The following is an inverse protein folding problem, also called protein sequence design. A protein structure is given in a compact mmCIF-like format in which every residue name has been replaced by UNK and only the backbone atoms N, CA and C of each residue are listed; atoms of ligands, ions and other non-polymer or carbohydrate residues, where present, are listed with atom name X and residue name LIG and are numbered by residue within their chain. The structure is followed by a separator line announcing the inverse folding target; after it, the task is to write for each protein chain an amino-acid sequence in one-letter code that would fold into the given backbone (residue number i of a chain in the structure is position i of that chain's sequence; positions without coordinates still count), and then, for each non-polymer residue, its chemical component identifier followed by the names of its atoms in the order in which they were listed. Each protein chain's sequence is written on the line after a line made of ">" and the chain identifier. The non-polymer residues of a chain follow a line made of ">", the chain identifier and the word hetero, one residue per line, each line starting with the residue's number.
data_IF_493048221525
#
_entry.id   IF_493048221525
#
_cell.length_a   1.000
_cell.length_b   1.000
_cell.length_c   1.000
_cell.angle_alpha   90.00
_cell.angle_beta   90.00
_cell.angle_gamma   90.00
#
_symmetry.space_group_name_H-M   'P 1'
#
loop_
_entity.id
_entity.type
_entity.pdbx_description
1 polymer ?
#
# COMPACT_ATOMS: atom_id res chain seq x y z
N UNK A 1 27.71 -44.00 -49.99
CA UNK A 1 27.12 -42.60 -49.69
C UNK A 1 25.66 -43.16 -48.64
N UNK A 2 25.52 -43.09 -47.72
CA UNK A 2 24.63 -42.82 -46.66
C UNK A 2 24.09 -41.33 -46.26
N UNK A 3 23.23 -40.60 -46.69
CA UNK A 3 22.45 -39.56 -46.30
C UNK A 3 21.60 -40.47 -45.03
N UNK A 4 22.43 -39.79 -43.49
CA UNK A 4 21.73 -39.69 -42.48
C UNK A 4 20.37 -38.25 -42.57
N UNK A 5 19.40 -38.69 -42.82
CA UNK A 5 18.26 -37.88 -42.36
C UNK A 5 18.26 -37.45 -40.80
N UNK A 6 19.06 -36.51 -40.24
CA UNK A 6 18.29 -35.83 -38.97
C UNK A 6 16.97 -35.16 -39.22
N UNK A 7 15.67 -35.90 -38.32
CA UNK A 7 14.64 -35.84 -37.80
C UNK A 7 14.52 -34.23 -36.96
N UNK A 8 14.66 -33.09 -37.74
CA UNK A 8 14.24 -32.18 -36.26
C UNK A 8 13.47 -32.67 -35.29
N UNK A 9 13.78 -32.92 -33.92
CA UNK A 9 12.76 -32.59 -32.97
C UNK A 9 12.31 -31.57 -32.92
N UNK A 10 11.15 -31.28 -33.51
CA UNK A 10 10.38 -29.98 -32.99
C UNK A 10 9.63 -29.77 -31.85
N UNK A 11 10.78 -29.52 -30.61
CA UNK A 11 9.95 -28.73 -28.96
C UNK A 11 8.61 -28.30 -29.48
N UNK A 12 7.48 -29.13 -29.28
CA UNK A 12 6.35 -28.29 -29.20
C UNK A 12 6.26 -27.82 -27.74
N UNK A 13 5.82 -26.38 -28.44
CA UNK A 13 6.19 -25.75 -27.14
C UNK A 13 4.80 -25.40 -26.41
N UNK A 14 4.37 -26.17 -25.39
CA UNK A 14 3.29 -26.18 -24.81
C UNK A 14 2.22 -25.13 -25.19
N UNK A 15 1.37 -25.54 -25.55
CA UNK A 15 0.26 -24.39 -26.00
C UNK A 15 0.08 -23.68 -24.55
N UNK A 16 -0.31 -22.31 -24.35
CA UNK A 16 -0.51 -21.79 -23.35
C UNK A 16 -1.50 -20.60 -23.56
N UNK A 17 -2.80 -20.86 -22.79
CA UNK A 17 -3.68 -19.90 -22.65
C UNK A 17 -3.24 -18.76 -21.64
N UNK A 18 -3.14 -17.56 -22.19
CA UNK A 18 -2.85 -16.18 -21.80
C UNK A 18 -4.33 -15.52 -21.28
N UNK A 19 -4.38 -15.12 -19.97
CA UNK A 19 -6.01 -14.42 -19.47
C UNK A 19 -5.22 -12.68 -18.87
N UNK A 20 -6.00 -11.77 -19.29
CA UNK A 20 -5.94 -10.61 -18.55
C UNK A 20 -7.51 -10.74 -18.15
N UNK A 21 -7.13 -9.97 -16.75
CA UNK A 21 -8.51 -9.42 -16.46
C UNK A 21 -8.53 -7.72 -15.70
N UNK A 22 -9.81 -7.19 -16.33
CA UNK A 22 -9.87 -6.15 -15.63
C UNK A 22 -11.01 -6.12 -14.23
N UNK A 23 -11.00 -5.43 -13.64
CA UNK A 23 -11.64 -6.14 -12.07
C UNK A 23 -13.09 -4.83 -12.45
N UNK A 24 -13.97 -4.78 -12.53
CA UNK A 24 -14.82 -4.01 -12.40
C UNK A 24 -16.01 -4.16 -11.24
N UNK A 25 -16.71 -3.16 -10.92
CA UNK A 25 -17.56 -2.79 -9.57
C UNK A 25 -18.66 -3.94 -9.94
N UNK A 26 -19.41 -3.98 -11.22
CA UNK A 26 -20.22 -4.79 -11.77
C UNK A 26 -20.08 -6.24 -12.86
N UNK A 27 -18.79 -5.90 -13.60
CA UNK A 27 -18.45 -6.73 -14.02
C UNK A 27 -17.09 -6.58 -14.67
N UNK A 28 -16.18 -8.41 -14.84
CA UNK A 28 -15.24 -8.11 -15.05
C UNK A 28 -14.98 -8.83 -16.39
N UNK A 29 -14.07 -7.88 -16.83
CA UNK A 29 -13.55 -7.89 -18.68
C UNK A 29 -12.33 -8.55 -18.91
N UNK A 30 -12.65 -9.94 -19.63
CA UNK A 30 -11.32 -10.44 -19.79
C UNK A 30 -11.06 -10.58 -20.95
N UNK A 31 -9.65 -10.85 -21.38
CA UNK A 31 -9.01 -10.51 -22.24
C UNK A 31 -8.17 -12.10 -22.78
N UNK A 32 -8.23 -12.54 -23.72
CA UNK A 32 -7.75 -14.41 -24.09
C UNK A 32 -6.77 -14.20 -25.15
N UNK A 33 -5.82 -14.72 -24.82
CA UNK A 33 -4.48 -15.23 -25.94
C UNK A 33 -3.90 -15.68 -25.90
N UNK A 34 -3.03 -16.20 -27.04
CA UNK A 34 -1.93 -17.41 -27.04
C UNK A 34 -0.58 -16.90 -27.39
N UNK A 35 -0.63 -15.62 -28.09
CA UNK A 35 0.23 -14.63 -28.51
C UNK A 35 0.67 -13.43 -28.48
N UNK A 36 1.70 -12.82 -28.39
CA UNK A 36 1.87 -11.19 -28.01
C UNK A 36 1.38 -10.63 -29.43
N UNK A 37 0.80 -9.54 -29.45
CA UNK A 37 0.51 -8.74 -30.76
C UNK A 37 -0.58 -9.06 -31.53
N UNK A 38 -1.40 -10.17 -31.27
CA UNK A 38 -2.68 -10.55 -31.61
C UNK A 38 -3.94 -10.19 -30.70
N UNK A 39 -4.43 -9.57 -31.44
CA UNK A 39 -6.15 -8.87 -30.84
C UNK A 39 -6.15 -9.98 -29.84
N UNK A 40 -6.95 -9.69 -28.46
CA UNK A 40 -7.02 -10.06 -27.44
C UNK A 40 -8.50 -10.89 -28.02
N UNK A 41 -9.21 -12.01 -27.54
CA UNK A 41 -10.32 -12.48 -27.36
C UNK A 41 -11.24 -11.87 -26.38
N UNK A 42 -12.36 -11.13 -26.20
CA UNK A 42 -12.39 -10.42 -25.47
C UNK A 42 -14.28 -10.93 -24.74
N UNK A 43 -14.15 -11.07 -23.50
CA UNK A 43 -15.06 -11.39 -22.76
C UNK A 43 -15.76 -10.54 -21.45
N UNK A 44 -16.73 -10.82 -20.94
CA UNK A 44 -17.14 -9.77 -20.05
C UNK A 44 -18.02 -10.94 -19.09
N UNK A 45 -17.90 -10.91 -18.04
CA UNK A 45 -18.56 -11.88 -16.84
C UNK A 45 -18.92 -10.74 -15.67
N UNK A 46 -19.89 -10.93 -15.38
CA UNK A 46 -20.73 -10.72 -14.05
C UNK A 46 -19.40 -10.40 -12.81
N UNK A 47 -19.06 -9.53 -12.00
CA UNK A 47 -18.26 -9.25 -11.10
C UNK A 47 -18.67 -10.90 -9.98
N UNK A 48 -17.79 -11.12 -9.60
CA UNK A 48 -17.43 -12.07 -8.72
C UNK A 48 -18.47 -13.49 -9.64
N UNK A 49 -18.71 -14.25 -10.15
CA UNK A 49 -19.10 -15.23 -11.19
C UNK A 49 -18.29 -16.05 -11.55
N UNK A 50 -17.41 -16.59 -10.07
CA UNK A 50 -16.54 -17.52 -10.38
C UNK A 50 -16.69 -18.78 -11.33
N UNK A 51 -18.01 -19.31 -11.57
CA UNK A 51 -18.58 -20.43 -12.10
C UNK A 51 -18.25 -19.55 -13.84
N UNK A 52 -18.87 -18.54 -14.07
CA UNK A 52 -18.92 -17.82 -15.37
C UNK A 52 -17.28 -17.31 -15.98
N UNK A 53 -16.89 -17.19 -14.90
CA UNK A 53 -15.30 -17.04 -15.07
C UNK A 53 -14.44 -18.46 -15.75
N UNK A 54 -15.22 -19.56 -14.96
CA UNK A 54 -13.98 -20.77 -15.42
C UNK A 54 -14.47 -21.28 -16.56
N UNK A 55 -15.82 -21.11 -16.71
CA UNK A 55 -16.88 -21.62 -18.19
C UNK A 55 -16.08 -20.74 -19.77
N UNK A 56 -15.95 -19.36 -19.04
CA UNK A 56 -15.35 -18.76 -20.10
C UNK A 56 -13.82 -19.35 -20.65
N UNK A 57 -13.30 -19.35 -19.41
CA UNK A 57 -11.77 -19.62 -19.71
C UNK A 57 -11.47 -21.54 -20.38
N UNK A 58 -12.14 -22.45 -20.20
CA UNK A 58 -12.63 -23.30 -21.04
C UNK A 58 -13.31 -23.28 -22.28
N UNK A 59 -13.99 -22.15 -22.75
CA UNK A 59 -14.34 -21.34 -23.87
C UNK A 59 -13.50 -20.99 -24.58
N UNK A 60 -12.32 -20.44 -24.24
CA UNK A 60 -11.64 -19.72 -25.11
C UNK A 60 -10.65 -20.40 -25.58
N UNK A 61 -9.80 -21.59 -24.57
CA UNK A 61 -8.93 -23.07 -24.81
C UNK A 61 -10.02 -23.38 -26.27
N UNK A 62 -11.51 -23.73 -26.33
CA UNK A 62 -12.05 -24.14 -27.44
C UNK A 62 -11.92 -23.68 -28.52
N UNK A 63 -12.19 -22.24 -28.42
CA UNK A 63 -12.16 -20.60 -29.51
C UNK A 63 -10.74 -20.40 -30.00
N UNK A 64 -9.66 -20.38 -29.03
CA UNK A 64 -8.18 -20.44 -29.48
C UNK A 64 -7.40 -21.45 -30.17
N UNK A 65 -8.19 -22.81 -30.13
CA UNK A 65 -7.59 -24.21 -30.43
C UNK A 65 -6.55 -24.78 -29.41
N UNK A 66 -6.48 -24.39 -28.55
CA UNK A 66 -5.73 -24.52 -27.54
C UNK A 66 -6.38 -26.09 -26.47
N UNK A 67 -5.57 -26.79 -26.44
CA UNK A 67 -5.75 -28.02 -25.82
C UNK A 67 -6.62 -27.57 -24.20
N UNK A 68 -7.70 -28.92 -23.88
CA UNK A 68 -7.59 -28.40 -22.49
C UNK A 68 -7.17 -28.79 -21.37
N UNK A 69 -5.71 -29.51 -21.69
CA UNK A 69 -5.37 -30.07 -20.60
C UNK A 69 -3.90 -29.01 -20.63
N UNK A 70 -3.70 -27.76 -21.37
CA UNK A 70 -2.63 -27.00 -21.54
C UNK A 70 -3.28 -25.80 -20.20
N UNK A 71 -1.55 -25.33 -19.83
CA UNK A 71 -1.36 -24.39 -18.79
C UNK A 71 -2.48 -22.90 -19.36
N UNK A 72 -3.03 -22.27 -18.16
CA UNK A 72 -4.03 -21.24 -18.23
C UNK A 72 -2.72 -20.18 -17.09
N UNK A 73 -2.33 -19.20 -17.63
CA UNK A 73 -1.69 -18.28 -16.74
C UNK A 73 -2.70 -16.56 -17.27
N UNK A 74 -2.96 -16.14 -16.10
CA UNK A 74 -3.54 -15.13 -15.24
C UNK A 74 -2.63 -13.65 -15.21
N UNK A 75 -3.37 -12.68 -15.55
CA UNK A 75 -3.43 -11.27 -14.65
C UNK A 75 -4.39 -10.46 -14.42
N UNK A 76 -4.09 -9.55 -13.25
CA UNK A 76 -4.87 -8.39 -13.02
C UNK A 76 -3.67 -7.41 -12.52
N UNK A 77 -4.59 -6.37 -12.08
CA UNK A 77 -3.49 -5.33 -11.61
C UNK A 77 -4.32 -5.35 -10.43
N UNK A 78 -3.35 -4.81 -9.53
CA UNK A 78 -3.26 -4.83 -7.94
C UNK A 78 -3.88 -3.82 -7.30
N UNK A 79 -5.51 -3.73 -7.22
CA UNK A 79 -6.07 -2.68 -6.85
C UNK A 79 -7.78 -3.18 -5.64
N UNK A 80 -8.46 -2.35 -5.60
CA UNK A 80 -9.60 -2.50 -4.31
C UNK A 80 -9.93 -4.40 -4.16
N UNK A 81 -9.78 -4.62 -5.20
CA UNK A 81 -10.68 -6.42 -4.81
C UNK A 81 -9.45 -7.10 -3.94
N UNK A 82 -8.04 -6.34 -4.02
CA UNK A 82 -7.35 -7.64 -3.19
C UNK A 82 -6.80 -8.19 -3.74
N UNK A 83 -6.27 -9.73 -3.11
CA UNK A 83 -5.92 -11.09 -3.64
C UNK A 83 -6.73 -12.15 -3.31
N UNK A 84 -8.02 -11.65 -3.42
CA UNK A 84 -8.73 -13.40 -2.57
C UNK A 84 -8.86 -14.01 -4.46
N UNK A 85 -9.23 -13.47 -5.20
CA UNK A 85 -9.17 -13.74 -6.98
C UNK A 85 -7.57 -14.60 -6.97
N UNK A 86 -6.50 -13.97 -6.57
CA UNK A 86 -5.87 -14.82 -6.96
C UNK A 86 -5.59 -15.90 -6.59
N UNK A 87 -5.72 -16.02 -4.98
CA UNK A 87 -5.90 -17.29 -4.21
C UNK A 87 -6.82 -18.29 -4.86
N UNK A 88 -8.26 -17.75 -5.35
CA UNK A 88 -9.05 -18.34 -6.10
C UNK A 88 -8.64 -18.73 -7.66
N UNK A 89 -7.63 -18.29 -8.51
CA UNK A 89 -7.54 -18.80 -9.55
C UNK A 89 -6.20 -19.64 -9.13
N UNK A 90 -5.16 -19.98 -7.95
CA UNK A 90 -4.57 -20.63 -8.28
C UNK A 90 -5.19 -22.00 -7.54
N UNK A 91 -6.26 -21.78 -6.55
CA UNK A 91 -7.14 -23.11 -5.94
C UNK A 91 -7.46 -23.99 -7.39
N UNK A 92 -7.67 -23.36 -8.35
CA UNK A 92 -8.60 -23.80 -9.51
C UNK A 92 -7.30 -24.16 -10.63
N UNK A 93 -6.23 -24.29 -10.40
CA UNK A 93 -5.00 -24.86 -11.09
C UNK A 93 -4.23 -23.51 -12.10
N UNK A 94 -5.17 -22.34 -12.10
CA UNK A 94 -4.82 -21.15 -13.00
C UNK A 94 -3.65 -20.37 -12.31
N UNK A 95 -2.43 -20.50 -12.92
CA UNK A 95 -1.53 -19.58 -12.55
C UNK A 95 -1.77 -18.27 -12.82
N UNK A 96 -1.37 -17.61 -11.52
CA UNK A 96 -2.29 -15.71 -11.61
C UNK A 96 -0.88 -15.09 -10.95
N UNK A 97 -0.98 -14.01 -11.58
CA UNK A 97 0.22 -12.73 -11.43
C UNK A 97 -0.63 -11.87 -11.20
N UNK A 98 -0.33 -10.94 -10.04
CA UNK A 98 -0.55 -9.67 -9.18
C UNK A 98 0.33 -8.62 -9.99
N UNK A 99 -0.27 -7.71 -11.11
CA UNK A 99 0.40 -6.42 -11.67
C UNK A 99 0.54 -5.54 -10.89
N UNK A 100 1.49 -4.52 -10.20
CA UNK A 100 2.04 -3.84 -9.22
C UNK A 100 1.71 -2.54 -10.28
N UNK A 101 0.53 -2.02 -10.10
CA UNK A 101 -0.08 -0.62 -11.01
C UNK A 101 0.81 0.32 -11.27
N UNK A 102 1.80 0.66 -10.13
CA UNK A 102 2.86 1.53 -10.04
C UNK A 102 3.75 1.26 -10.83
N UNK A 103 3.84 0.21 -11.66
CA UNK A 103 5.41 -0.72 -12.68
C UNK A 103 4.43 -0.70 -13.91
N UNK A 104 3.51 -0.16 -14.31
CA UNK A 104 3.02 -0.77 -15.71
C UNK A 104 3.24 1.21 -16.14
N UNK A 105 3.85 0.52 -17.36
CA UNK A 105 4.19 1.89 -17.87
C UNK A 105 2.81 2.45 -19.31
N UNK A 106 2.65 3.65 -18.09
CA UNK A 106 1.94 4.65 -19.06
C UNK A 106 2.36 5.19 -20.64
N UNK A 107 1.50 4.55 -21.13
CA UNK A 107 2.13 5.42 -22.80
C UNK A 107 1.45 7.06 -22.79
N UNK A 108 2.14 8.18 -22.55
CA UNK A 108 1.76 9.46 -22.26
C UNK A 108 1.28 9.79 -23.57
N UNK A 109 1.20 9.27 -24.75
CA UNK A 109 0.41 9.68 -25.58
C UNK A 109 -0.46 9.73 -26.04
N UNK A 110 -1.17 8.36 -25.47
CA UNK A 110 -2.93 8.40 -25.05
C UNK A 110 -3.29 7.86 -24.45
N UNK A 111 -2.98 9.51 -23.42
CA UNK A 111 -4.01 9.68 -22.52
C UNK A 111 -5.31 10.33 -22.00
N UNK A 112 -5.60 10.90 -23.50
CA UNK A 112 -6.86 11.06 -24.05
C UNK A 112 -7.54 9.98 -24.40
N UNK A 113 -7.45 8.81 -24.70
CA UNK A 113 -8.33 7.58 -25.03
C UNK A 113 -7.59 6.52 -23.76
N UNK A 114 -8.83 6.60 -22.59
CA UNK A 114 -8.65 5.65 -21.34
C UNK A 114 -9.84 5.25 -21.51
N UNK A 115 -9.93 3.52 -22.34
CA UNK A 115 -10.62 2.97 -22.75
C UNK A 115 -10.00 1.27 -22.12
N UNK A 116 -10.91 0.77 -20.89
CA UNK A 116 -10.96 -0.47 -20.63
C UNK A 116 -10.29 -1.58 -21.61
N UNK A 117 -10.75 -1.76 -22.84
CA UNK A 117 -9.92 -2.33 -24.27
C UNK A 117 -8.56 -2.16 -24.33
N UNK A 118 -8.10 -1.01 -24.20
CA UNK A 118 -6.50 -0.69 -24.20
C UNK A 118 -5.90 -0.97 -23.07
N UNK A 119 -6.27 -1.04 -21.87
CA UNK A 119 -5.68 -1.30 -21.05
C UNK A 119 -5.48 -2.93 -21.16
N UNK A 120 -6.70 -4.02 -21.02
CA UNK A 120 -7.01 -5.28 -21.25
C UNK A 120 -5.76 -5.96 -22.32
N UNK A 121 -5.68 -4.88 -23.47
CA UNK A 121 -4.93 -5.64 -24.57
C UNK A 121 -3.19 -5.77 -24.22
N UNK A 122 -2.96 -4.26 -23.32
CA UNK A 122 -1.77 -3.97 -22.93
C UNK A 122 -1.69 -5.07 -21.89
N UNK A 123 -1.84 -5.22 -20.45
CA UNK A 123 -1.91 -6.26 -19.70
C UNK A 123 -2.13 -7.62 -19.99
N UNK A 124 -2.50 -7.98 -21.11
CA UNK A 124 -2.43 -9.40 -21.77
C UNK A 124 -0.95 -9.17 -22.74
N UNK A 125 -0.43 -8.48 -23.07
CA UNK A 125 0.45 -8.15 -23.62
C UNK A 125 1.91 -8.55 -23.07
N UNK A 126 1.80 -7.62 -22.22
CA UNK A 126 2.47 -7.60 -20.89
C UNK A 126 2.88 -8.95 -20.43
N UNK A 127 1.43 -9.63 -20.13
CA UNK A 127 1.52 -11.28 -19.28
C UNK A 127 2.63 -11.90 -20.41
N UNK A 128 2.47 -11.95 -21.63
CA UNK A 128 2.30 -12.60 -22.55
C UNK A 128 4.54 -12.73 -22.32
N UNK A 129 4.83 -11.45 -22.76
CA UNK A 129 5.72 -10.64 -22.68
C UNK A 129 7.16 -11.51 -21.43
N UNK A 130 6.30 -11.32 -20.14
CA UNK A 130 6.91 -11.93 -18.87
C UNK A 130 7.25 -13.53 -18.87
N UNK A 131 6.01 -14.05 -19.15
CA UNK A 131 5.81 -15.62 -19.70
C UNK A 131 7.57 -16.23 -20.47
N UNK A 132 7.62 -15.26 -21.14
CA UNK A 132 8.65 -15.41 -22.35
C UNK A 132 10.05 -14.82 -21.70
N UNK A 133 10.27 -15.09 -20.60
CA UNK A 133 11.15 -14.74 -20.08
C UNK A 133 11.96 -13.30 -19.81
N UNK A 134 10.72 -11.74 -20.13
CA UNK A 134 10.94 -10.20 -20.36
C UNK A 134 10.19 -10.09 -18.74
N UNK A 135 11.30 -10.79 -17.61
CA UNK A 135 10.98 -10.22 -16.06
C UNK A 135 10.96 -8.74 -16.07
N UNK A 136 11.35 -7.92 -16.28
CA UNK A 136 11.36 -6.42 -16.16
C UNK A 136 10.07 -5.66 -16.76
N UNK A 137 9.33 -6.09 -17.21
CA UNK A 137 7.89 -5.79 -18.12
C UNK A 137 6.99 -4.60 -16.72
N UNK A 138 6.97 -5.32 -15.74
CA UNK A 138 6.04 -5.15 -15.09
C UNK A 138 6.66 -5.70 -13.46
N UNK A 139 6.30 -4.77 -12.67
CA UNK A 139 6.42 -5.34 -11.16
C UNK A 139 5.30 -6.49 -10.50
N UNK A 140 6.09 -7.42 -9.97
CA UNK A 140 4.80 -8.60 -9.45
C UNK A 140 4.39 -7.64 -8.05
N UNK A 141 3.39 -8.04 -7.94
CA UNK A 141 2.81 -7.56 -6.52
C UNK A 141 2.76 -8.78 -5.23
N UNK A 142 3.28 -9.22 -4.57
CA UNK A 142 3.51 -10.22 -3.81
C UNK A 142 2.32 -10.22 -2.43
N UNK A 143 1.52 -11.40 -3.10
CA UNK A 143 0.07 -11.68 -2.22
C UNK A 143 0.76 -11.81 -1.07
N UNK A 144 -0.38 -11.24 0.44
CA UNK A 144 -0.01 -11.73 1.61
C UNK A 144 -0.93 -12.82 2.01
N UNK A 145 -0.82 -13.48 2.87
CA UNK A 145 -1.64 -14.70 3.50
C UNK A 145 -2.93 -14.19 3.61
N UNK A 146 -3.96 -14.98 3.93
CA UNK A 146 -4.93 -14.43 4.71
C UNK A 146 -5.40 -13.52 5.65
N UNK A 147 -4.44 -14.30 6.64
CA UNK A 147 -4.23 -14.12 8.26
C UNK A 147 -3.01 -12.70 8.20
N UNK A 148 -1.75 -12.57 6.68
CA UNK A 148 -1.57 -11.06 7.32
C UNK A 148 -2.19 -10.23 6.72
N UNK A 149 -3.20 -10.40 5.64
CA UNK A 149 -4.25 -9.34 5.22
C UNK A 149 -5.33 -9.21 6.46
N UNK A 150 -5.78 -9.58 7.39
CA UNK A 150 -6.16 -10.04 8.46
C UNK A 150 -5.77 -8.65 9.35
N UNK A 151 -4.57 -9.22 10.33
CA UNK A 151 -3.94 -8.16 10.55
C UNK A 151 -3.41 -6.69 10.34
N UNK A 152 -3.10 -6.61 8.95
CA UNK A 152 -3.42 -5.09 8.36
C UNK A 152 -5.26 -4.83 8.91
N UNK A 153 -6.40 -5.33 8.52
CA UNK A 153 -7.69 -4.95 8.99
C UNK A 153 -7.75 -4.40 10.11
N UNK A 154 -6.75 -4.53 11.27
CA UNK A 154 -6.55 -4.08 12.58
C UNK A 154 -5.63 -2.77 12.94
N UNK A 155 -4.62 -2.52 11.91
CA UNK A 155 -4.10 -1.52 11.50
C UNK A 155 -4.68 -0.25 11.55
N UNK A 156 -5.53 -0.88 10.20
CA UNK A 156 -6.21 0.10 9.41
C UNK A 156 -7.67 0.98 10.03
N UNK A 157 -8.46 -0.32 10.72
CA UNK A 157 -9.30 0.33 11.52
C UNK A 157 -8.66 1.37 12.60
N UNK A 158 -7.80 0.87 13.59
CA UNK A 158 -7.58 1.27 14.45
C UNK A 158 -6.60 2.96 13.82
N UNK A 159 -5.94 2.99 13.00
CA UNK A 159 -6.08 4.48 11.74
C UNK A 159 -7.72 5.43 11.98
N UNK A 160 -8.54 4.43 10.75
CA UNK A 160 -9.27 5.04 10.70
C UNK A 160 -10.56 5.67 11.92
N UNK A 161 -10.51 5.08 13.32
CA UNK A 161 -10.83 5.49 14.60
C UNK A 161 -10.12 6.33 14.75
N UNK A 162 -8.96 6.67 15.02
CA UNK A 162 -8.29 7.94 15.27
C UNK A 162 -8.50 9.26 14.39
N UNK A 163 -8.74 8.84 13.37
CA UNK A 163 -9.29 9.90 12.37
C UNK A 163 -10.25 10.30 12.57
N UNK A 164 -11.10 9.67 12.98
CA UNK A 164 -12.50 10.29 13.19
C UNK A 164 -12.71 10.82 14.96
N UNK A 165 -12.10 10.53 15.21
CA UNK A 165 -12.12 11.19 16.72
C UNK A 165 -11.39 12.14 16.62
N UNK A 166 -10.30 12.63 15.78
CA UNK A 166 -9.51 13.49 15.49
C UNK A 166 -10.71 14.59 14.83
N UNK A 167 -11.49 14.41 13.98
CA UNK A 167 -12.44 15.25 13.05
C UNK A 167 -14.13 15.35 14.45
N UNK A 168 -13.84 14.76 15.52
CA UNK A 168 -15.02 14.99 15.76
C UNK A 168 -14.70 15.91 17.05
N UNK A 169 -13.20 15.91 17.79
CA UNK A 169 -12.61 16.46 18.67
C UNK A 169 -12.41 18.00 17.92
N UNK A 170 -12.29 18.51 16.54
CA UNK A 170 -12.02 19.75 16.10
C UNK A 170 -13.45 20.25 16.01
N UNK A 171 -14.21 19.32 15.59
CA UNK A 171 -15.50 20.46 15.19
C UNK A 171 -16.20 20.40 16.63
N UNK A 172 -15.85 19.77 17.59
CA UNK A 172 -16.53 20.19 18.76
C UNK A 172 -16.27 21.51 19.52
N UNK A 173 -14.57 21.41 18.96
CA UNK A 173 -13.69 22.75 19.13
C UNK A 173 -14.14 24.04 18.97
N UNK A 174 -14.24 23.67 17.11
CA UNK A 174 -15.23 24.40 16.34
C UNK A 174 -16.37 25.46 17.00
N UNK A 175 -17.12 24.70 17.30
CA UNK A 175 -18.53 24.67 17.68
C UNK A 175 -18.31 25.84 19.02
N UNK A 176 -17.50 25.38 19.76
CA UNK A 176 -17.37 25.69 21.40
C UNK A 176 -16.93 27.29 20.91
N UNK A 177 -16.00 27.14 19.84
CA UNK A 177 -15.32 28.73 19.55
C UNK A 177 -16.01 29.85 19.21
N UNK A 178 -16.95 29.26 18.54
CA UNK A 178 -18.21 30.11 17.87
C UNK A 178 -19.20 30.75 19.05
N UNK A 179 -19.21 30.08 20.18
CA UNK A 179 -19.97 30.69 21.28
C UNK A 179 -18.46 31.10 22.24
N UNK A 180 -17.93 31.46 21.88
CA UNK A 180 -16.42 31.57 22.65
C UNK A 180 -16.52 31.06 24.20
N UNK A 181 -16.80 29.77 24.27
CA UNK A 181 -16.76 28.73 25.12
C UNK A 181 -15.47 28.07 24.97
N UNK A 182 -14.42 28.16 26.02
CA UNK A 182 -13.27 26.86 25.86
C UNK A 182 -13.49 25.85 26.95
N UNK A 183 -13.44 24.69 26.41
CA UNK A 183 -13.68 23.70 27.04
C UNK A 183 -13.07 22.76 26.69
N UNK A 184 -12.16 21.75 27.73
CA UNK A 184 -11.73 20.54 27.22
C UNK A 184 -11.96 19.38 26.88
N UNK A 185 -11.51 19.09 25.41
CA UNK A 185 -12.68 17.97 24.78
C UNK A 185 -11.39 17.10 24.74
N UNK A 186 -12.36 15.74 25.26
CA UNK A 186 -11.75 14.36 25.55
C UNK A 186 -13.01 13.93 26.64
N UNK A 187 -12.44 12.35 27.00
CA UNK A 187 -12.86 11.80 28.09
C UNK A 187 -13.51 12.43 29.74
N UNK A 188 -14.78 12.14 29.62
CA UNK A 188 -15.73 13.48 30.19
C UNK A 188 -15.91 14.54 29.39
N UNK A 189 -15.93 14.98 28.51
CA UNK A 189 -16.88 16.39 27.95
C UNK A 189 -18.17 15.72 27.94
N UNK A 190 -19.06 14.94 27.48
CA UNK A 190 -20.70 15.19 27.86
C UNK A 190 -20.68 15.07 29.27
N UNK A 191 -20.37 14.97 30.30
CA UNK A 191 -20.32 15.33 31.85
C UNK A 191 -20.14 16.58 32.42
N UNK A 192 -19.25 17.46 31.70
CA UNK A 192 -19.02 18.85 31.61
C UNK A 192 -20.38 19.60 30.75
N UNK A 193 -20.86 18.68 29.90
CA UNK A 193 -21.44 19.75 28.81
C UNK A 193 -22.78 20.71 29.22
N UNK A 194 -23.15 20.05 30.39
CA UNK A 194 -24.48 21.21 30.91
C UNK A 194 -24.00 21.84 31.50
N UNK A 195 -22.86 22.28 31.96
CA UNK A 195 -22.02 23.13 33.05
C UNK A 195 -21.47 24.35 32.23
N UNK A 196 -20.96 24.07 30.47
CA UNK A 196 -20.76 24.78 29.40
C UNK A 196 -21.28 26.25 29.20
N UNK A 197 -20.50 27.62 29.57
CA UNK A 197 -21.05 28.39 29.30
C UNK A 197 -20.37 29.31 28.24
N UNK A 198 -21.15 30.16 27.34
CA UNK A 198 -21.17 30.91 26.42
C UNK A 198 -20.05 32.06 26.96
N UNK A 199 -19.70 33.27 26.10
CA UNK A 199 -19.08 34.05 26.48
C UNK A 199 -19.92 34.91 27.28
N UNK A 200 -20.85 35.16 27.33
CA UNK A 200 -21.66 35.90 27.71
C UNK A 200 -21.99 35.54 29.96
N UNK A 201 -21.94 34.47 29.77
CA UNK A 201 -22.01 33.72 31.27
C UNK A 201 -23.43 32.59 31.01
N UNK A 202 -23.92 32.79 29.99
CA UNK A 202 -25.21 32.36 29.61
C UNK A 202 -25.08 30.86 29.09
N UNK A 203 -25.91 29.96 29.39
CA UNK A 203 -26.16 28.10 28.73
C UNK A 203 -25.96 28.20 27.62
N UNK A 204 -25.62 27.49 27.14
CA UNK A 204 -25.72 27.09 25.84
C UNK A 204 -27.11 27.06 25.12
N UNK A 205 -27.20 27.66 24.08
CA UNK A 205 -28.60 27.50 23.65
C UNK A 205 -29.14 25.78 23.04
N UNK A 206 -30.35 25.61 22.98
CA UNK A 206 -30.82 24.35 22.91
C UNK A 206 -30.23 23.58 21.85
N UNK A 207 -30.50 23.71 20.62
CA UNK A 207 -29.82 23.16 19.29
C UNK A 207 -28.10 23.27 19.48
N UNK A 208 -27.61 24.10 19.62
CA UNK A 208 -26.01 24.12 19.91
C UNK A 208 -25.71 22.69 21.05
N UNK A 209 -26.33 22.83 22.39
CA UNK A 209 -26.27 21.75 23.08
C UNK A 209 -26.81 20.46 22.82
N UNK A 210 -27.52 20.59 22.13
CA UNK A 210 -28.21 18.97 21.23
C UNK A 210 -27.11 18.60 20.51
N UNK A 211 -26.72 19.38 19.48
CA UNK A 211 -25.33 19.12 18.48
C UNK A 211 -24.07 18.80 19.17
N UNK A 212 -23.61 19.23 20.47
CA UNK A 212 -22.63 18.74 20.96
C UNK A 212 -22.45 17.85 21.72
N UNK A 213 -23.82 17.54 21.99
CA UNK A 213 -24.31 16.06 22.75
C UNK A 213 -24.01 14.89 21.98
N UNK A 214 -24.39 14.76 20.61
CA UNK A 214 -24.18 13.92 19.15
C UNK A 214 -23.10 13.96 19.05
N UNK A 215 -22.39 14.86 19.04
CA UNK A 215 -21.09 14.94 18.86
C UNK A 215 -19.81 14.38 19.98
N UNK A 216 -20.15 14.37 21.20
CA UNK A 216 -19.68 13.87 22.40
C UNK A 216 -20.17 11.97 22.17
N UNK A 217 -20.97 11.76 22.04
CA UNK A 217 -21.20 10.58 22.13
C UNK A 217 -20.74 9.85 21.09
N UNK A 218 -20.78 10.26 19.88
CA UNK A 218 -19.69 9.65 18.99
C UNK A 218 -18.21 9.62 19.39
N UNK A 219 -17.78 10.44 19.97
CA UNK A 219 -16.41 10.23 20.78
C UNK A 219 -15.79 9.76 21.31
N UNK A 220 -17.11 9.58 22.45
CA UNK A 220 -17.17 8.67 23.19
C UNK A 220 -17.26 7.49 22.85
N UNK A 221 -17.39 6.60 22.05
CA UNK A 221 -18.00 5.51 21.44
C UNK A 221 -16.67 5.02 20.20
N UNK A 222 -15.69 6.37 19.89
CA UNK A 222 -14.83 6.06 19.38
C UNK A 222 -13.79 5.56 20.21
N UNK A 223 -13.74 6.34 21.27
CA UNK A 223 -12.78 6.52 22.23
C UNK A 223 -12.84 4.91 22.84
N UNK A 224 -13.99 4.52 22.87
CA UNK A 224 -14.34 2.85 23.83
C UNK A 224 -13.46 1.88 22.48
N UNK A 225 -14.07 2.20 21.18
CA UNK A 225 -13.96 0.95 20.15
C UNK A 225 -12.08 1.19 19.96
N UNK A 226 -11.61 2.55 20.09
CA UNK A 226 -9.84 2.39 20.02
C UNK A 226 -9.51 1.91 21.35
N UNK A 227 -9.75 1.58 22.25
CA UNK A 227 -9.36 0.99 23.75
C UNK A 227 -9.32 -0.26 22.83
N UNK A 228 -10.84 -0.66 22.65
CA UNK A 228 -11.04 -2.10 22.40
C UNK A 228 -9.88 -3.22 21.84
N UNK A 229 -9.92 -2.28 20.20
CA UNK A 229 -8.54 -2.53 18.92
C UNK A 229 -7.28 -2.57 19.53
N UNK A 230 -6.66 -1.71 20.40
CA UNK A 230 -5.79 -1.73 21.00
C UNK A 230 -5.61 -2.75 22.34
N UNK A 231 -6.61 -3.05 22.85
CA UNK A 231 -6.11 -4.61 23.64
C UNK A 231 -6.13 -5.81 23.17
N UNK A 232 -6.73 -5.94 22.05
CA UNK A 232 -7.25 -7.03 21.04
C UNK A 232 -5.49 -7.12 20.48
N UNK A 233 -5.71 -5.98 19.50
CA UNK A 233 -3.77 -6.00 18.99
C UNK A 233 -2.88 -6.35 20.47
N UNK A 234 -3.00 -5.98 21.35
CA UNK A 234 -2.12 -6.73 22.90
C UNK A 234 -1.67 -7.65 23.15
N UNK A 235 -3.36 -8.56 22.49
CA UNK A 235 -3.41 -10.02 23.03
C UNK A 235 -3.28 -11.50 22.08
N UNK A 236 -2.86 -9.96 20.47
CA UNK A 236 -2.75 -11.23 19.88
C UNK A 236 -1.15 -11.99 19.22
N UNK A 237 -0.64 -12.77 19.68
CA UNK A 237 0.18 -13.45 19.65
C UNK A 237 0.99 -14.15 17.72
N UNK A 238 1.31 -13.30 17.44
CA UNK A 238 1.65 -13.20 15.94
C UNK A 238 3.14 -12.93 15.95
N UNK A 239 3.21 -13.98 15.06
CA UNK A 239 4.32 -13.61 14.40
C UNK A 239 5.68 -12.20 14.18
N UNK A 240 4.29 -11.64 13.71
CA UNK A 240 4.87 -10.08 13.49
C UNK A 240 5.47 -9.41 14.96
N UNK A 241 5.31 -9.68 16.05
CA UNK A 241 4.87 -9.54 17.40
C UNK A 241 6.67 -9.30 17.72
N UNK A 242 7.68 -10.12 17.02
CA UNK A 242 8.59 -10.08 17.40
C UNK A 242 9.94 -9.02 16.62
N UNK A 243 9.30 -8.66 15.46
CA UNK A 243 9.76 -8.06 14.34
C UNK A 243 9.22 -6.87 15.14
N UNK A 244 8.58 -6.12 15.27
CA UNK A 244 7.78 -5.00 16.47
C UNK A 244 8.40 -5.07 17.39
N UNK A 245 8.78 -5.74 18.48
CA UNK A 245 9.81 -5.60 19.36
C UNK A 245 10.99 -4.96 19.19
N UNK A 246 11.65 -6.12 18.07
CA UNK A 246 12.91 -5.51 17.67
C UNK A 246 12.86 -4.03 16.73
N UNK A 247 11.90 -3.49 16.56
CA UNK A 247 11.90 -2.04 16.23
C UNK A 247 11.57 -1.51 17.25
N UNK A 248 11.10 -1.98 18.02
CA UNK A 248 11.02 -0.91 19.26
C UNK A 248 11.95 -0.89 20.36
N UNK A 249 13.21 -2.00 20.54
CA UNK A 249 14.38 -1.30 21.04
C UNK A 249 15.06 -0.30 20.38
N UNK A 250 14.85 0.35 19.17
CA UNK A 250 15.25 1.46 18.82
C UNK A 250 14.48 2.89 19.17
N UNK A 251 15.55 3.84 20.36
CA UNK A 251 14.76 5.40 20.61
C UNK A 251 14.54 5.94 19.75
N UNK A 252 12.87 6.01 19.71
CA UNK A 252 12.23 7.26 19.14
C UNK A 252 11.56 6.19 17.56
N UNK A 253 11.22 4.62 17.39
CA UNK A 253 10.26 4.02 17.35
C UNK A 253 9.32 3.69 18.69
N UNK A 254 8.17 4.12 18.36
CA UNK A 254 6.81 3.47 19.30
C UNK A 254 5.93 2.32 18.71
N UNK A 255 5.49 1.39 19.73
CA UNK A 255 4.49 0.27 19.25
C UNK A 255 4.10 0.59 18.22
N UNK A 256 3.26 1.54 18.37
CA UNK A 256 2.41 1.89 16.89
C UNK A 256 2.90 2.42 16.04
N UNK A 257 4.23 2.59 15.69
CA UNK A 257 5.09 2.86 14.93
C UNK A 257 5.63 1.64 14.08
N UNK A 258 6.21 0.94 15.30
CA UNK A 258 6.67 -0.51 15.13
C UNK A 258 5.90 -1.67 14.41
N UNK A 259 4.59 -1.62 14.91
CA UNK A 259 3.56 -2.06 14.38
C UNK A 259 2.94 -1.98 13.26
N UNK A 260 2.79 -0.73 12.69
CA UNK A 260 2.20 -0.34 11.22
C UNK A 260 3.62 -0.34 10.27
N UNK A 261 4.95 -0.48 10.51
CA UNK A 261 5.83 -0.73 9.40
C UNK A 261 6.02 -2.26 9.43
N UNK A 262 5.43 -3.20 10.21
CA UNK A 262 5.67 -4.83 10.10
C UNK A 262 4.39 -5.23 9.30
N UNK A 263 2.96 -4.88 9.90
CA UNK A 263 1.91 -5.31 9.33
C UNK A 263 1.91 -4.83 8.07
N UNK A 264 2.14 -3.42 7.52
CA UNK A 264 1.81 -2.85 5.95
C UNK A 264 3.00 -2.99 5.35
N UNK A 265 4.43 -3.68 5.67
CA UNK A 265 4.91 -3.56 4.72
C UNK A 265 6.40 -4.67 5.42
N UNK A 266 7.07 -5.29 6.22
CA UNK A 266 8.17 -6.07 6.47
C UNK A 266 7.92 -6.75 7.14
N UNK A 267 6.94 -7.34 8.04
CA UNK A 267 6.27 -8.81 8.45
C UNK A 267 5.92 -9.42 7.15
N UNK A 268 5.64 -9.47 5.79
CA UNK A 268 5.17 -10.23 4.95
C UNK A 268 5.60 -10.03 3.41
N UNK A 269 6.42 -9.01 3.06
CA UNK A 269 7.33 -8.72 2.19
C UNK A 269 8.83 -9.26 2.27
N UNK A 270 9.49 -10.16 1.06
CA UNK A 270 10.67 -9.89 1.00
C UNK A 270 11.27 -9.01 0.16
N UNK A 271 12.50 -8.30 0.15
CA UNK A 271 12.92 -7.30 -0.31
C UNK A 271 14.00 -7.54 -1.04
N UNK A 272 14.49 -7.81 -2.49
CA UNK A 272 15.29 -8.28 -3.21
C UNK A 272 17.06 -7.13 -3.02
N UNK A 273 16.72 -5.81 -2.89
CA UNK A 273 17.63 -4.09 -2.57
C UNK A 273 16.58 -3.41 -1.59
N UNK A 274 18.02 -2.42 -1.30
CA UNK A 274 17.35 -0.96 -0.86
C UNK A 274 16.87 -0.16 -1.80
N UNK A 275 16.95 -0.50 -3.54
CA UNK A 275 15.46 0.20 -4.09
C UNK A 275 14.30 -0.03 -4.01
N UNK A 276 14.16 -1.71 -3.75
CA UNK A 276 12.47 -1.93 -3.62
C UNK A 276 12.14 -1.64 -2.19
N UNK A 277 12.69 -1.44 -1.53
CA UNK A 277 12.07 -1.07 -0.30
C UNK A 277 11.78 0.51 -0.28
N UNK A 278 12.51 1.56 -0.68
CA UNK A 278 12.27 2.67 -1.06
C UNK A 278 10.97 3.45 -2.15
N UNK A 279 11.06 2.48 -3.21
CA UNK A 279 10.16 2.26 -4.42
C UNK A 279 8.44 1.95 -3.87
N UNK A 280 8.64 0.75 -3.31
CA UNK A 280 7.04 0.21 -2.53
C UNK A 280 6.94 1.07 -1.13
N UNK A 281 7.83 1.98 -0.86
CA UNK A 281 7.10 2.95 0.26
C UNK A 281 6.82 4.15 -1.10
N UNK A 282 7.03 4.31 -1.84
CA UNK A 282 7.02 5.80 -2.74
C UNK A 282 7.94 6.94 -2.32
N UNK A 283 8.92 6.65 -2.06
CA UNK A 283 9.94 7.58 -1.14
C UNK A 283 11.39 8.07 -2.52
N UNK A 284 10.83 7.23 -3.86
CA UNK A 284 11.75 7.58 -5.01
C UNK A 284 11.75 8.78 -5.36
N UNK A 285 12.95 9.07 -5.07
CA UNK A 285 12.90 10.90 -5.98
C UNK A 285 12.55 11.01 -7.52
N UNK A 286 11.76 11.55 -8.12
CA UNK A 286 11.50 11.41 -9.55
C UNK A 286 12.38 12.15 -10.71
N UNK A 287 13.32 11.81 -11.42
CA UNK A 287 14.10 13.11 -12.03
C UNK A 287 13.07 13.48 -13.13
N UNK A 288 13.67 14.66 -12.99
CA UNK A 288 12.47 15.46 -14.71
C UNK A 288 13.96 15.78 -15.27
N UNK A 289 14.14 15.10 -16.57
CA UNK A 289 15.46 15.79 -17.65
C UNK A 289 14.53 15.59 -19.30
N UNK A 290 14.50 17.11 -19.74
CA UNK A 290 14.25 17.74 -20.75
C UNK A 290 15.61 18.22 -21.26
N UNK A 291 15.90 17.99 -22.27
CA UNK A 291 17.08 18.49 -23.27
C UNK A 291 18.04 18.74 -22.47
N UNK A 292 18.02 19.99 -22.95
CA UNK A 292 19.69 20.80 -22.29
C UNK A 292 18.99 21.63 -20.95
N UNK A 293 17.88 21.60 -20.35
CA UNK A 293 17.42 21.87 -19.23
C UNK A 293 18.02 21.16 -17.74
N UNK A 294 18.48 22.24 -17.24
CA UNK A 294 19.10 21.97 -15.51
C UNK A 294 17.93 20.89 -14.65
N UNK A 295 18.77 19.31 -14.62
CA UNK A 295 18.61 18.47 -13.32
C UNK A 295 17.17 19.01 -12.65
N UNK A 296 16.05 18.99 -12.89
CA UNK A 296 15.26 19.17 -11.54
C UNK A 296 14.39 17.92 -10.96
N UNK A 297 14.11 17.55 -9.83
CA UNK A 297 13.46 16.83 -9.10
C UNK A 297 12.28 17.12 -8.66
N UNK A 298 11.43 16.64 -9.30
CA UNK A 298 9.86 16.66 -9.26
C UNK A 298 9.59 15.84 -7.57
N UNK A 299 10.37 15.90 -6.62
CA UNK A 299 9.98 15.46 -5.45
C UNK A 299 9.79 14.02 -5.71
N UNK A 300 9.08 13.01 -4.83
CA UNK A 300 8.87 11.86 -5.10
C UNK A 300 7.74 11.22 -5.40
N UNK A 301 8.01 9.79 -5.95
CA UNK A 301 7.03 9.31 -6.15
C UNK A 301 5.73 9.12 -6.34
N UNK A 302 5.44 9.13 -5.08
CA UNK A 302 3.99 8.82 -3.96
C UNK A 302 3.33 7.75 -4.16
N UNK A 303 3.85 6.65 -5.42
CA UNK A 303 3.35 5.76 -5.38
C UNK A 303 3.69 4.46 -4.65
N UNK A 304 2.71 3.40 -4.34
CA UNK A 304 2.90 2.25 -3.46
C UNK A 304 2.66 2.95 -1.99
N UNK A 305 2.43 2.25 -0.38
CA UNK A 305 2.25 2.48 0.41
C UNK A 305 1.96 3.76 1.22
N UNK A 306 1.16 4.06 0.87
CA UNK A 306 1.13 5.83 1.42
C UNK A 306 1.01 5.92 3.14
N UNK A 307 0.62 5.08 3.91
CA UNK A 307 0.79 4.48 5.04
C UNK A 307 1.98 4.51 5.77
N UNK A 308 2.89 3.48 5.40
CA UNK A 308 4.11 3.75 5.17
C UNK A 308 5.04 4.61 4.91
N UNK A 309 4.84 5.85 3.81
CA UNK A 309 5.56 6.53 4.06
C UNK A 309 4.84 7.57 4.51
N UNK A 310 3.99 8.18 4.81
CA UNK A 310 3.89 8.76 5.89
C UNK A 310 4.57 8.72 7.39
N UNK A 311 4.08 7.46 7.51
CA UNK A 311 4.76 6.97 9.17
C UNK A 311 6.50 7.11 9.01
N UNK A 312 7.43 7.06 7.68
CA UNK A 312 8.46 6.98 7.64
C UNK A 312 8.81 8.47 7.82
N UNK A 313 7.97 9.60 7.45
CA UNK A 313 8.33 10.78 7.60
C UNK A 313 8.21 11.45 9.12
N UNK A 314 7.53 11.09 9.66
CA UNK A 314 6.92 11.20 11.07
C UNK A 314 7.78 10.67 11.72
N UNK A 315 8.88 9.45 12.03
CA UNK A 315 9.68 8.93 11.95
C UNK A 315 10.93 9.57 12.02
N UNK A 316 11.19 9.54 10.89
CA UNK A 316 12.28 10.71 10.33
C UNK A 316 12.26 11.91 11.41
N UNK A 317 11.34 12.17 11.93
CA UNK A 317 11.26 13.94 12.92
C UNK A 317 11.42 13.42 14.17
N UNK A 318 10.89 12.21 14.28
CA UNK A 318 11.21 11.40 15.93
C UNK A 318 12.94 10.85 15.78
N UNK A 319 13.66 10.36 14.74
CA UNK A 319 14.34 10.10 14.69
C UNK A 319 15.42 11.09 15.17
N UNK A 320 15.54 12.12 14.50
CA UNK A 320 16.22 13.58 14.95
C UNK A 320 16.42 13.93 16.30
N UNK A 321 15.59 14.13 16.73
CA UNK A 321 15.43 14.19 18.11
C UNK A 321 15.64 13.34 19.18
N UNK A 322 15.18 12.14 19.17
CA UNK A 322 15.57 10.76 19.95
C UNK A 322 16.97 10.27 19.53
N UNK A 323 17.43 10.37 18.35
CA UNK A 323 19.10 9.80 17.85
C UNK A 323 19.92 10.50 17.09
N UNK A 324 20.00 11.83 18.04
CA UNK A 324 20.70 13.15 17.82
C UNK A 324 22.37 12.66 16.68
N UNK A 325 22.98 11.68 17.25
CA UNK A 325 24.33 11.13 17.56
C UNK A 325 24.29 10.08 16.12
N UNK A 326 22.71 9.56 15.49
CA UNK A 326 23.03 8.61 14.65
C UNK A 326 23.59 9.43 13.35
N UNK A 327 24.55 8.38 12.73
CA UNK A 327 25.13 8.35 11.22
C UNK A 327 23.70 9.29 10.47
N UNK A 328 22.11 8.75 10.09
CA UNK A 328 21.75 9.60 9.58
C UNK A 328 21.45 10.78 9.95
N UNK A 329 21.07 11.00 11.21
CA UNK A 329 21.20 12.34 11.76
C UNK A 329 21.95 13.73 11.54
N UNK A 330 23.65 13.12 11.74
CA UNK A 330 24.66 13.55 11.55
C UNK A 330 24.61 14.27 10.17
N UNK A 331 24.32 13.48 9.10
CA UNK A 331 23.64 13.66 8.05
C UNK A 331 23.01 14.67 7.36
N UNK A 332 21.99 14.16 8.26
CA UNK A 332 20.62 15.52 8.06
C UNK A 332 20.93 16.73 8.75
N UNK A 333 21.55 16.91 9.74
CA UNK A 333 22.20 18.41 10.10
C UNK A 333 23.44 18.99 9.53
N UNK A 334 24.17 18.20 8.60
CA UNK A 334 25.05 18.68 7.86
C UNK A 334 24.56 19.01 6.36
N UNK A 335 23.76 18.40 5.73
CA UNK A 335 23.17 18.63 4.54
C UNK A 335 22.23 19.55 4.25
N UNK A 336 21.27 20.03 5.65
CA UNK A 336 19.81 20.61 5.34
C UNK A 336 19.81 21.13 6.84
N UNK A 337 20.92 21.39 7.92
CA UNK A 337 20.47 21.97 9.00
C UNK A 337 20.48 23.36 9.02
N UNK A 338 21.26 23.85 8.01
CA UNK A 338 22.00 25.65 7.82
C UNK A 338 20.45 25.83 6.42
N UNK A 339 20.35 24.98 6.24
CA UNK A 339 18.97 25.19 5.17
C UNK A 339 17.36 25.94 5.77
N UNK A 340 17.04 26.23 4.38
CA UNK A 340 15.81 26.97 4.62
C UNK A 340 14.85 25.83 5.37
N UNK A 341 13.28 26.49 5.57
CA UNK A 341 12.15 25.34 6.20
C UNK A 341 12.07 24.92 5.04
N UNK A 342 12.68 25.27 3.36
CA UNK A 342 11.74 24.20 2.39
C UNK A 342 12.41 23.25 2.05
N UNK A 343 14.06 23.68 2.57
CA UNK A 343 14.98 22.59 2.21
C UNK A 343 15.08 21.17 3.45
N UNK A 344 14.77 21.94 4.51
CA UNK A 344 14.57 20.92 5.58
C UNK A 344 13.59 19.86 5.64
N UNK A 345 12.71 20.56 4.91
CA UNK A 345 11.40 19.51 4.69
C UNK A 345 11.18 18.69 2.95
N UNK A 346 12.51 18.82 2.38
CA UNK A 346 12.98 17.99 1.61
C UNK A 346 13.91 16.95 2.08
N UNK A 347 14.71 17.15 2.83
CA UNK A 347 15.46 16.64 3.67
C UNK A 347 15.35 15.79 4.85
N UNK A 348 14.14 16.22 5.31
CA UNK A 348 13.10 14.93 5.80
C UNK A 348 12.68 14.01 5.07
N UNK A 349 11.97 14.17 4.48
CA UNK A 349 11.97 12.69 3.27
C UNK A 349 13.12 12.38 2.72
N UNK A 350 14.10 12.39 2.20
CA UNK A 350 15.15 11.64 2.16
C UNK A 350 15.93 11.24 3.05
N UNK A 351 15.63 11.68 4.19
CA UNK A 351 15.73 11.45 5.67
C UNK A 351 14.97 9.56 6.09
N UNK A 352 13.69 10.10 5.67
CA UNK A 352 12.66 8.95 5.88
C UNK A 352 13.31 7.77 5.17
N UNK A 353 13.14 7.89 3.86
CA UNK A 353 14.19 7.05 2.77
C UNK A 353 15.25 5.87 3.28
N UNK A 354 16.31 6.97 3.74
CA UNK A 354 17.38 5.99 4.64
C UNK A 354 17.13 5.45 5.74
N UNK A 355 16.32 5.83 6.47
CA UNK A 355 15.75 5.06 7.73
C UNK A 355 15.31 4.27 7.65
N UNK A 356 14.27 3.97 6.80
CA UNK A 356 13.14 2.87 6.11
C UNK A 356 14.41 1.79 5.53
N UNK A 357 15.35 1.84 4.91
CA UNK A 357 16.16 0.83 4.49
C UNK A 357 16.87 0.34 5.65
N UNK A 358 17.73 1.48 6.82
CA UNK A 358 18.51 1.46 7.54
C UNK A 358 17.38 0.12 8.50
N UNK A 359 16.33 0.46 8.99
CA UNK A 359 15.21 -0.18 9.73
C UNK A 359 14.91 -1.88 8.97
N UNK A 360 14.43 -1.98 7.59
CA UNK A 360 14.99 -2.98 7.21
C UNK A 360 16.24 -4.28 6.95
N UNK A 361 17.48 -3.25 6.72
CA UNK A 361 18.76 -3.63 6.99
C UNK A 361 18.22 -4.57 8.86
N UNK A 362 18.18 -4.07 9.53
CA UNK A 362 18.13 -4.10 11.46
C UNK A 362 17.51 -5.40 11.49
N UNK A 363 15.86 -5.30 10.93
CA UNK A 363 15.40 -6.65 10.63
C UNK A 363 15.67 -7.82 10.56
N UNK A 364 15.99 -7.45 9.20
CA UNK A 364 16.38 -9.07 7.96
C UNK A 364 17.80 -9.20 8.29
N UNK A 365 19.04 -8.08 8.57
CA UNK A 365 20.25 -8.98 8.78
C UNK A 365 21.17 -8.56 9.96
N UNK A 366 20.40 -7.91 11.30
CA UNK A 366 20.71 -7.73 12.56
C UNK A 366 21.28 -6.12 12.51
N UNK A 367 21.52 -5.18 11.16
CA UNK A 367 22.92 -4.55 11.96
C UNK A 367 22.04 -3.11 12.16
N UNK A 368 22.18 -2.96 13.25
CA UNK A 368 21.53 -1.81 13.57
C UNK A 368 21.99 -0.38 13.12
N UNK A 369 21.90 0.54 13.28
CA UNK A 369 21.97 1.60 12.51
C UNK A 369 22.58 2.15 13.05
N UNK A 370 24.08 2.97 12.13
CA UNK A 370 25.11 3.38 12.68
C UNK A 370 24.91 4.34 13.81
N UNK A 371 25.27 4.08 14.75
CA UNK A 371 25.50 5.51 15.65
C UNK A 371 23.78 5.44 16.63
N UNK A 372 22.87 4.46 16.32
CA UNK A 372 21.97 4.67 16.69
C UNK A 372 21.69 3.88 18.36
N UNK A 373 21.02 4.40 19.28
CA UNK A 373 21.23 4.03 20.62
C UNK A 373 19.51 2.90 20.75
N UNK A 374 19.95 2.16 20.93
CA UNK A 374 19.33 1.33 21.77
C UNK A 374 18.11 1.62 23.08
N UNK A 375 17.07 1.57 23.50
CA UNK A 375 16.35 1.41 24.38
C UNK A 375 17.19 0.53 25.18
N UNK A 376 17.25 1.35 26.78
CA UNK A 376 17.99 0.11 27.78
C UNK A 376 16.51 -0.28 28.62
N UNK A 377 16.53 -1.47 28.66
CA UNK A 377 15.02 -2.57 29.11
C UNK A 377 15.31 -2.21 30.82
#
# INVERSE_FOLDING_TARGET
>A
MNQTTRTAESTRTEAVLHMALELGASEWKLGFGVEAGRKASRRTVTASDLNGLMLEIARAKHRLGVPESSRVVSCYEAGRDGFWLHRFLLSEGVENVVMDSSSIEVNRRHRRAKTDGVDLEKMLSLLIRYERGEKKVFGVAYAPTPEQEDERHLARELESLKQERTAHTNRIKGLLASVGARVKVGKGFLQQLEQVKQWNGEGLLASLRERLRREGERLALLESQIAEVERFRRKAEVEATQKVLRLQELKGIGENSGWLFVVEFFGWRQFRNRREVASLAGLVPMPYQSGDSVNREQGISKAGNWRVRCMAIEIAWAWLRFQPQSRLSLWFQERYGPGSRRSRRVGIVALARKLLIALWRYLDYGLIPEGAVLKTT
#
